data_IF_649291881799
#
_entry.id   IF_649291881799
#
_cell.length_a   1.000
_cell.length_b   1.000
_cell.length_c   1.000
_cell.angle_alpha   90.00
_cell.angle_beta   90.00
_cell.angle_gamma   90.00
#
_symmetry.space_group_name_H-M   'P 1'
#
loop_
_entity.id
_entity.type
_entity.pdbx_description
1 polymer ?
#
# COMPACT_ATOMS: atom_id res chain seq x y z
N UNK A 1 28.21 2.60 -12.62
CA UNK A 1 27.35 0.79 -12.05
C UNK A 1 26.74 0.77 -10.84
N UNK A 2 27.60 1.22 -9.39
CA UNK A 2 26.99 1.34 -8.46
C UNK A 2 25.91 1.95 -8.12
N UNK A 3 25.09 3.06 -8.37
CA UNK A 3 23.92 3.24 -8.78
C UNK A 3 22.74 2.45 -9.70
N UNK A 4 22.94 2.19 -10.42
CA UNK A 4 22.12 1.10 -11.20
C UNK A 4 22.07 -0.23 -10.47
N UNK A 5 22.91 -0.95 -9.75
CA UNK A 5 22.53 -1.76 -8.61
C UNK A 5 22.01 -1.05 -7.45
N UNK A 6 22.04 0.02 -6.99
CA UNK A 6 20.88 0.19 -6.13
C UNK A 6 19.80 0.27 -6.30
N UNK A 7 19.27 1.28 -7.54
CA UNK A 7 18.24 1.40 -8.20
C UNK A 7 17.76 -0.30 -8.01
N UNK A 8 18.25 -1.03 -8.78
CA UNK A 8 17.95 -2.43 -9.29
C UNK A 8 16.89 -2.99 -7.83
N UNK A 9 17.50 -2.89 -7.06
CA UNK A 9 17.85 -3.80 -5.82
C UNK A 9 16.14 -2.85 -4.88
N UNK A 10 16.62 -1.20 -5.28
CA UNK A 10 15.03 -0.64 -4.62
C UNK A 10 13.94 -0.75 -5.75
N UNK A 11 13.56 -1.19 -6.73
CA UNK A 11 13.07 -1.23 -7.86
C UNK A 11 12.10 -2.46 -7.24
N UNK A 12 13.11 -3.54 -6.63
CA UNK A 12 12.94 -4.98 -7.08
C UNK A 12 12.40 -4.80 -5.25
N UNK A 13 12.45 -4.65 -4.42
CA UNK A 13 11.85 -4.24 -2.99
C UNK A 13 10.49 -3.56 -3.24
N UNK A 14 10.55 -2.91 -3.72
CA UNK A 14 9.10 -1.99 -4.54
C UNK A 14 8.21 -3.17 -5.24
N UNK A 15 8.34 -3.89 -6.15
CA UNK A 15 7.85 -4.77 -6.67
C UNK A 15 7.25 -6.26 -5.52
N UNK A 16 8.06 -6.69 -4.54
CA UNK A 16 7.98 -7.57 -3.74
C UNK A 16 6.66 -7.04 -3.01
N UNK A 17 6.14 -6.46 -2.89
CA UNK A 17 5.31 -5.53 -1.99
C UNK A 17 3.74 -4.99 -2.93
N UNK A 18 3.97 -6.08 -4.26
CA UNK A 18 2.49 -6.12 -5.12
C UNK A 18 1.60 -6.90 -4.25
N UNK A 19 1.77 -7.73 -3.62
CA UNK A 19 1.06 -8.77 -2.70
C UNK A 19 0.72 -8.20 -1.62
N UNK A 20 1.41 -7.22 -1.19
CA UNK A 20 0.59 -6.76 0.01
C UNK A 20 -0.31 -5.98 -0.52
N UNK A 21 -0.36 -5.12 -1.42
CA UNK A 21 -1.32 -4.49 -2.17
C UNK A 21 -2.66 -4.78 -2.73
N UNK A 22 -2.47 -6.37 -3.27
CA UNK A 22 -3.63 -6.95 -3.36
C UNK A 22 -4.36 -8.24 -2.26
N UNK A 23 -3.47 -8.30 -1.12
CA UNK A 23 -3.79 -8.64 0.33
C UNK A 23 -4.40 -7.55 0.56
N UNK A 24 -4.15 -6.02 0.72
CA UNK A 24 -4.94 -5.22 1.23
C UNK A 24 -6.12 -4.56 0.31
N UNK A 25 -6.53 -5.15 -0.67
CA UNK A 25 -7.59 -4.83 -1.84
C UNK A 25 -9.01 -5.56 -1.34
N UNK A 26 -8.50 -7.35 -1.86
CA UNK A 26 -9.54 -7.72 -1.66
C UNK A 26 -9.04 -9.19 -1.07
N UNK A 27 -9.92 -10.13 -1.04
CA UNK A 27 -9.85 -11.65 -0.13
C UNK A 27 -9.60 -12.33 -1.29
N UNK A 28 -10.25 -12.37 -2.70
CA UNK A 28 -10.06 -12.73 -3.89
C UNK A 28 -8.63 -12.80 -4.46
N UNK A 29 -8.02 -11.21 -4.47
CA UNK A 29 -6.55 -10.27 -5.57
C UNK A 29 -5.86 -11.94 -5.44
N UNK A 30 -4.93 -11.87 -4.32
CA UNK A 30 -4.15 -12.83 -4.50
C UNK A 30 -4.33 -13.81 -5.50
N UNK A 31 -5.44 -15.00 -5.56
CA UNK A 31 -5.68 -16.12 -6.30
C UNK A 31 -6.34 -15.63 -7.83
N UNK A 32 -6.64 -14.27 -8.04
CA UNK A 32 -6.74 -13.85 -9.10
C UNK A 32 -5.56 -13.89 -9.87
N UNK A 33 -4.56 -12.62 -9.31
CA UNK A 33 -3.41 -12.70 -9.80
C UNK A 33 -2.19 -13.98 -10.04
N UNK A 34 -2.62 -15.17 -8.97
CA UNK A 34 -2.03 -16.12 -9.32
C UNK A 34 -2.63 -16.96 -10.58
N UNK A 35 -3.87 -16.92 -10.31
CA UNK A 35 -4.68 -17.96 -11.75
C UNK A 35 -4.51 -16.89 -13.40
N UNK A 36 -4.43 -15.81 -13.33
CA UNK A 36 -3.66 -14.91 -14.29
C UNK A 36 -2.06 -15.33 -14.35
N UNK A 37 -0.98 -15.26 -13.60
CA UNK A 37 0.32 -15.71 -14.01
C UNK A 37 0.59 -17.05 -14.34
N UNK A 38 -0.65 -18.03 -13.63
CA UNK A 38 -0.62 -19.29 -14.56
C UNK A 38 -1.51 -20.04 -15.89
N UNK A 39 -2.15 -19.03 -15.66
CA UNK A 39 -2.38 -19.22 -17.14
C UNK A 39 -1.73 -18.46 -18.25
N UNK A 40 -1.06 -17.58 -18.34
CA UNK A 40 0.54 -17.00 -18.94
C UNK A 40 1.25 -17.87 -18.97
N UNK A 41 1.65 -18.66 -17.96
CA UNK A 41 2.68 -19.84 -18.08
C UNK A 41 2.30 -20.74 -18.93
N UNK A 42 1.04 -21.14 -18.73
CA UNK A 42 0.62 -22.51 -19.39
C UNK A 42 0.39 -22.21 -20.90
N UNK A 43 0.08 -21.08 -21.53
CA UNK A 43 0.30 -20.69 -22.68
C UNK A 43 1.25 -20.44 -22.98
N UNK A 44 1.99 -20.15 -22.48
CA UNK A 44 3.66 -20.14 -22.61
C UNK A 44 3.38 -18.27 -23.36
N UNK A 45 2.92 -17.14 -22.89
CA UNK A 45 1.86 -16.45 -23.39
C UNK A 45 1.25 -16.11 -24.88
N UNK A 46 1.33 -17.27 -25.38
CA UNK A 46 0.46 -17.40 -26.71
C UNK A 46 -1.16 -17.19 -25.97
N UNK A 47 -1.53 -16.03 -26.28
CA UNK A 47 -3.03 -16.39 -25.71
C UNK A 47 -4.21 -16.74 -26.99
N UNK A 48 -3.73 -16.82 -28.16
CA UNK A 48 -4.55 -17.66 -29.34
C UNK A 48 -4.63 -18.98 -29.25
N UNK A 49 -3.95 -19.44 -28.27
CA UNK A 49 -4.25 -21.17 -28.25
C UNK A 49 -5.22 -21.28 -27.08
N UNK A 50 -5.95 -20.21 -26.63
CA UNK A 50 -7.39 -20.61 -26.06
C UNK A 50 -8.55 -21.04 -27.30
N UNK A 51 -7.76 -20.37 -28.35
CA UNK A 51 -9.21 -20.49 -29.51
C UNK A 51 -9.15 -21.38 -29.78
N UNK A 52 -8.20 -21.99 -30.34
CA UNK A 52 -7.46 -23.67 -30.92
C UNK A 52 -8.05 -24.71 -29.67
N UNK A 53 -8.38 -23.91 -28.53
CA UNK A 53 -9.03 -25.28 -27.38
C UNK A 53 -10.74 -24.77 -27.62
N UNK A 54 -11.55 -23.66 -28.29
CA UNK A 54 -12.59 -24.09 -28.93
C UNK A 54 -13.18 -22.42 -27.66
N UNK A 55 -12.20 -21.44 -27.13
CA UNK A 55 -12.81 -20.41 -26.46
C UNK A 55 -13.30 -19.23 -27.67
N UNK A 56 -14.55 -18.53 -27.70
CA UNK A 56 -14.62 -17.28 -28.44
C UNK A 56 -13.97 -16.49 -28.00
N UNK A 57 -14.00 -15.42 -28.91
CA UNK A 57 -12.60 -14.35 -29.16
C UNK A 57 -13.42 -13.69 -28.17
N UNK A 58 -14.61 -12.88 -28.08
CA UNK A 58 -14.96 -12.13 -27.19
C UNK A 58 -15.00 -12.33 -25.76
N UNK A 59 -14.57 -13.76 -25.45
CA UNK A 59 -14.49 -14.44 -24.08
C UNK A 59 -13.38 -13.91 -23.77
N UNK A 60 -12.20 -14.56 -24.96
CA UNK A 60 -11.33 -13.86 -24.38
C UNK A 60 -10.38 -12.35 -24.25
N UNK A 61 -11.01 -11.64 -25.09
CA UNK A 61 -11.00 -10.23 -25.49
C UNK A 61 -11.52 -9.81 -23.95
N UNK A 62 -12.74 -10.12 -23.28
CA UNK A 62 -13.20 -9.66 -22.80
C UNK A 62 -12.24 -9.97 -20.85
N UNK A 63 -11.72 -11.39 -21.24
CA UNK A 63 -10.91 -11.55 -19.98
C UNK A 63 -9.87 -11.08 -20.21
N UNK A 64 -8.33 -10.64 -21.27
CA UNK A 64 -7.82 -10.12 -21.84
C UNK A 64 -7.72 -8.48 -21.08
N UNK A 65 -8.96 -8.04 -21.57
CA UNK A 65 -9.42 -6.86 -20.72
C UNK A 65 -9.48 -6.31 -19.14
N UNK A 66 -10.07 -7.46 -18.92
CA UNK A 66 -10.02 -7.70 -17.23
C UNK A 66 -8.69 -7.65 -16.55
N UNK A 67 -8.08 -8.87 -17.25
CA UNK A 67 -6.33 -8.78 -16.66
C UNK A 67 -6.15 -8.00 -16.98
N UNK A 68 -5.60 -7.27 -17.82
CA UNK A 68 -5.00 -5.34 -18.21
C UNK A 68 -5.24 -4.40 -16.86
N UNK A 69 -6.49 -4.59 -16.93
CA UNK A 69 -7.00 -3.94 -15.84
C UNK A 69 -6.84 -3.81 -13.93
N UNK A 70 -6.99 -5.19 -13.72
CA UNK A 70 -6.62 -5.61 -12.84
C UNK A 70 -4.68 -5.69 -12.46
N UNK A 71 -3.92 -6.14 -13.36
CA UNK A 71 -2.60 -6.19 -13.45
C UNK A 71 -2.17 -4.51 -12.78
N UNK A 72 -2.54 -3.82 -13.86
CA UNK A 72 -2.29 -2.32 -13.57
C UNK A 72 -2.77 -1.36 -12.40
N UNK A 73 -4.19 -1.86 -11.60
CA UNK A 73 -4.43 -2.26 -10.53
C UNK A 73 -4.07 -2.17 -8.99
N UNK A 74 -3.09 -3.85 -9.64
CA UNK A 74 -2.84 -4.41 -8.53
C UNK A 74 -4.42 -5.19 -7.16
N UNK A 75 -5.18 -5.47 -8.32
CA UNK A 75 -6.11 -5.52 -7.38
C UNK A 75 -7.42 -5.74 -8.14
N UNK A 76 -8.86 -6.20 -7.90
CA UNK A 76 -10.23 -6.12 -8.95
C UNK A 76 -10.98 -4.71 -8.39
N UNK A 77 -10.54 -3.77 -7.43
CA UNK A 77 -11.15 -2.89 -7.13
C UNK A 77 -10.81 -1.82 -7.91
N UNK A 78 -11.28 -0.69 -8.33
CA UNK A 78 -10.93 0.19 -9.03
C UNK A 78 -11.97 1.34 -8.20
N UNK A 79 -11.23 2.48 -8.15
CA UNK A 79 -11.43 4.26 -8.38
C UNK A 79 -12.52 4.90 -9.07
N UNK A 80 -13.91 4.64 -9.10
CA UNK A 80 -14.99 5.43 -9.88
C UNK A 80 -14.52 6.77 -9.36
N UNK A 81 -15.01 7.79 -10.71
CA UNK A 81 -15.36 9.39 -10.40
C UNK A 81 -16.08 9.57 -9.63
N UNK A 82 -17.37 8.91 -9.61
CA UNK A 82 -18.66 9.29 -8.94
C UNK A 82 -18.47 8.41 -7.65
N UNK A 83 -18.19 7.10 -7.22
CA UNK A 83 -18.28 6.38 -6.28
C UNK A 83 -17.86 5.32 -5.51
N UNK A 84 -16.39 5.98 -5.39
CA UNK A 84 -15.45 5.36 -4.90
C UNK A 84 -14.62 3.76 -4.88
N UNK A 85 -13.88 3.27 -4.78
CA UNK A 85 -13.49 2.09 -4.93
C UNK A 85 -14.64 0.90 -5.28
N UNK A 86 -14.73 0.92 -6.40
CA UNK A 86 -16.04 -0.61 -6.75
C UNK A 86 -15.41 -1.70 -7.64
N UNK A 87 -15.48 -2.87 -7.19
CA UNK A 87 -15.53 -4.35 -7.59
C UNK A 87 -15.77 -4.76 -8.67
N UNK A 88 -14.49 -4.79 -9.65
CA UNK A 88 -14.68 -5.40 -11.05
C UNK A 88 -14.50 -7.00 -11.29
N UNK A 89 -15.82 -7.04 -11.96
CA UNK A 89 -15.97 -8.74 -12.47
C UNK A 89 -15.80 -8.81 -14.01
N UNK A 90 -14.94 -9.82 -14.18
CA UNK A 90 -14.79 -10.40 -15.58
C UNK A 90 -15.82 -9.77 -16.81
N UNK A 91 -16.60 -10.24 -16.26
CA UNK A 91 -17.86 -10.46 -17.19
C UNK A 91 -17.53 -11.68 -18.32
N UNK A 92 -16.99 -12.34 -17.85
CA UNK A 92 -16.98 -13.75 -18.40
C UNK A 92 -17.74 -15.33 -18.33
N UNK A 93 -18.11 -15.33 -18.97
CA UNK A 93 -18.85 -16.80 -18.12
C UNK A 93 -18.27 -17.47 -17.12
N UNK A 94 -18.72 -18.61 -16.23
CA UNK A 94 -18.03 -19.19 -15.70
C UNK A 94 -17.18 -20.73 -16.25
N UNK A 95 -18.35 -20.93 -17.66
CA UNK A 95 -17.35 -22.08 -18.26
C UNK A 95 -16.65 -21.41 -19.26
N UNK A 96 -16.73 -20.22 -19.66
CA UNK A 96 -15.36 -20.34 -20.80
C UNK A 96 -14.19 -19.99 -20.01
N UNK A 97 -14.37 -19.33 -18.06
CA UNK A 97 -13.21 -19.36 -17.51
C UNK A 97 -12.80 -20.68 -17.29
N UNK A 98 -13.81 -21.89 -17.09
CA UNK A 98 -13.65 -23.28 -17.09
C UNK A 98 -12.51 -24.14 -17.58
N UNK A 99 -13.16 -23.49 -19.57
CA UNK A 99 -12.57 -24.17 -20.61
C UNK A 99 -11.30 -23.11 -20.83
N UNK A 100 -10.51 -22.05 -20.51
CA UNK A 100 -9.20 -21.72 -20.34
C UNK A 100 -8.65 -22.41 -19.07
N UNK A 101 -9.29 -22.43 -18.00
CA UNK A 101 -8.34 -23.02 -16.97
C UNK A 101 -8.16 -24.62 -17.43
N UNK A 102 -8.61 -25.24 -17.66
CA UNK A 102 -8.59 -26.77 -18.58
C UNK A 102 -7.28 -26.45 -19.30
N UNK A 103 -6.30 -25.56 -19.90
CA UNK A 103 -5.26 -26.03 -20.28
C UNK A 103 -4.15 -26.36 -19.35
N UNK A 104 -4.80 -26.31 -17.89
CA UNK A 104 -3.68 -27.39 -16.86
C UNK A 104 -4.51 -27.28 -15.39
N UNK A 105 -3.43 -28.43 -14.82
CA UNK A 105 -4.61 -29.12 -13.48
C UNK A 105 -4.16 -28.18 -12.75
N UNK A 106 -3.22 -27.11 -12.44
CA UNK A 106 -3.04 -26.14 -11.81
C UNK A 106 -4.23 -24.78 -12.14
N UNK A 107 -4.26 -24.45 -13.24
CA UNK A 107 -5.35 -23.43 -13.45
C UNK A 107 -6.86 -23.69 -13.34
N UNK A 108 -6.76 -25.51 -13.53
CA UNK A 108 -8.44 -25.74 -12.64
C UNK A 108 -8.00 -25.63 -11.47
N UNK A 109 -7.38 -25.58 -10.51
CA UNK A 109 -7.56 -25.68 -9.09
C UNK A 109 -7.38 -24.20 -8.36
N UNK A 110 -6.09 -23.41 -9.37
CA UNK A 110 -6.86 -21.77 -9.23
C UNK A 110 -7.84 -21.34 -9.04
N UNK A 111 -8.26 -21.54 -10.41
CA UNK A 111 -9.76 -21.26 -10.73
C UNK A 111 -11.15 -21.65 -9.44
N UNK A 112 -10.82 -22.64 -9.02
CA UNK A 112 -12.14 -23.00 -8.23
C UNK A 112 -12.12 -22.24 -7.02
N UNK A 113 -10.44 -22.19 -6.34
CA UNK A 113 -10.48 -21.47 -5.07
C UNK A 113 -11.35 -19.96 -4.83
N UNK A 114 -11.36 -19.12 -6.37
CA UNK A 114 -12.13 -17.67 -6.56
C UNK A 114 -12.90 -17.53 -7.37
N UNK A 115 -13.59 -18.38 -8.04
CA UNK A 115 -14.02 -18.57 -9.31
C UNK A 115 -15.60 -18.01 -8.64
N UNK A 116 -16.24 -18.37 -7.38
CA UNK A 116 -17.35 -17.40 -7.16
C UNK A 116 -17.09 -16.28 -6.87
N UNK A 117 -16.30 -15.91 -6.01
CA UNK A 117 -15.49 -14.68 -5.72
C UNK A 117 -15.35 -13.86 -6.92
N UNK A 118 -14.85 -14.11 -7.31
CA UNK A 118 -14.29 -13.24 -8.76
C UNK A 118 -15.22 -12.85 -9.43
N UNK A 119 -16.29 -14.08 -9.41
CA UNK A 119 -17.34 -13.43 -10.82
C UNK A 119 -18.85 -12.99 -9.80
N UNK A 120 -19.03 -12.94 -8.54
CA UNK A 120 -20.35 -12.45 -7.87
C UNK A 120 -20.20 -10.78 -7.67
N UNK A 121 -20.79 -10.35 -8.04
CA UNK A 121 -21.06 -8.80 -7.57
C UNK A 121 -21.05 -8.40 -6.34
N UNK A 122 -21.42 -8.98 -5.30
CA UNK A 122 -21.31 -8.38 -3.92
C UNK A 122 -20.26 -9.33 -2.89
N UNK A 123 -19.87 -8.71 -2.59
CA UNK A 123 -19.85 -7.00 -2.20
C UNK A 123 -19.44 -6.38 -3.00
N UNK A 124 -19.41 -5.00 -3.75
CA UNK A 124 -19.87 -4.07 -4.26
C UNK A 124 -18.33 -3.07 -4.45
N UNK A 125 -18.06 -3.02 -3.11
CA UNK A 125 -17.76 -1.52 -2.81
C UNK A 125 -16.48 -1.60 -1.78
N UNK A 126 -15.78 -0.93 -1.53
CA UNK A 126 -14.85 -0.86 -0.41
C UNK A 126 -15.12 -0.24 0.72
N UNK A 127 -15.17 -0.63 1.69
CA UNK A 127 -16.57 0.06 3.05
C UNK A 127 -15.81 -0.50 4.70
N UNK A 128 -16.81 -0.20 5.11
CA UNK A 128 -17.01 -1.09 6.71
C UNK A 128 -17.52 -2.14 6.40
N UNK A 129 -17.21 -3.36 6.58
CA UNK A 129 -17.56 -4.59 6.32
C UNK A 129 -18.75 -4.78 6.28
N UNK A 130 -20.05 -5.19 5.31
CA UNK A 130 -21.21 -5.00 5.93
C UNK A 130 -21.31 -6.11 4.39
N UNK A 131 -23.16 -6.40 4.27
CA UNK A 131 -23.60 -7.18 3.13
C UNK A 131 -22.62 -6.64 1.65
N UNK A 132 -22.68 -5.08 1.45
CA UNK A 132 -22.58 -4.33 0.49
C UNK A 132 -21.19 -4.36 -0.01
N UNK A 133 -20.88 -3.69 1.28
CA UNK A 133 -19.32 -3.59 1.54
C UNK A 133 -17.87 -4.33 2.08
N UNK A 134 -17.33 -4.65 1.85
CA UNK A 134 -15.73 -5.36 1.93
C UNK A 134 -14.41 -4.09 2.04
N UNK A 135 -13.76 -4.75 3.02
CA UNK A 135 -12.38 -3.90 3.41
C UNK A 135 -11.50 -5.34 4.53
N UNK A 136 -10.44 -5.56 3.72
CA UNK A 136 -9.43 -7.09 4.51
C UNK A 136 -8.49 -6.07 5.25
N UNK A 137 -8.71 -4.81 5.56
CA UNK A 137 -8.10 -4.33 7.01
C UNK A 137 -8.76 -4.46 8.02
N UNK A 138 -10.14 -5.15 7.52
CA UNK A 138 -11.20 -5.85 8.61
C UNK A 138 -11.06 -7.44 8.05
N UNK A 139 -10.41 -8.51 8.06
CA UNK A 139 -10.38 -9.56 7.15
C UNK A 139 -11.31 -10.23 8.27
N UNK A 140 -12.07 -11.58 8.20
CA UNK A 140 -12.57 -12.09 8.80
C UNK A 140 -14.17 -12.34 8.49
N UNK A 141 -14.97 -13.18 9.21
CA UNK A 141 -16.49 -13.92 9.14
C UNK A 141 -16.96 -13.49 9.51
N UNK A 142 -16.88 -12.99 10.57
CA UNK A 142 -17.77 -12.15 11.49
C UNK A 142 -17.25 -10.65 11.07
N UNK A 143 -18.50 -9.49 11.01
CA UNK A 143 -18.30 -8.56 11.14
C UNK A 143 -18.18 -7.59 12.21
N UNK A 144 -16.87 -6.59 12.64
CA UNK A 144 -16.83 -5.89 13.01
C UNK A 144 -17.32 -4.50 13.16
N UNK A 145 -18.23 -4.17 14.21
CA UNK A 145 -18.85 -2.77 14.12
C UNK A 145 -17.53 -1.31 14.31
N UNK A 146 -18.12 -0.37 13.83
CA UNK A 146 -16.99 1.01 13.73
C UNK A 146 -16.70 1.01 15.14
N UNK A 147 -17.91 0.87 16.07
CA UNK A 147 -17.78 0.67 17.94
C UNK A 147 -16.59 0.60 18.46
N UNK A 148 -16.85 -0.84 17.56
CA UNK A 148 -15.45 -1.81 18.41
C UNK A 148 -13.78 -1.30 17.49
N UNK A 149 -14.38 -1.35 16.32
CA UNK A 149 -12.69 -0.55 15.78
C UNK A 149 -12.18 0.40 16.68
N UNK A 150 -13.10 1.69 17.31
CA UNK A 150 -12.96 2.77 17.40
C UNK A 150 -12.18 1.99 18.77
N UNK A 151 -12.73 1.23 19.54
CA UNK A 151 -12.43 1.25 21.21
C UNK A 151 -10.92 -0.01 20.84
N UNK A 152 -10.68 -0.63 20.07
CA UNK A 152 -9.75 -1.53 19.77
C UNK A 152 -8.22 0.06 19.14
N UNK A 153 -9.20 1.07 18.40
CA UNK A 153 -7.93 2.07 17.70
C UNK A 153 -7.20 2.97 18.99
N UNK A 154 -8.46 2.66 20.03
CA UNK A 154 -8.18 3.95 21.42
C UNK A 154 -7.49 3.34 22.02
N UNK A 155 -7.30 1.69 22.53
CA UNK A 155 -6.55 0.89 22.89
C UNK A 155 -5.36 0.67 22.64
N UNK A 156 -5.27 1.04 21.22
CA UNK A 156 -3.63 0.64 20.54
C UNK A 156 -3.01 1.91 21.22
N UNK A 157 -3.35 3.01 20.77
CA UNK A 157 -3.25 3.92 21.42
C UNK A 157 -2.24 4.65 22.92
N UNK A 158 -3.29 3.78 23.45
CA UNK A 158 -3.20 3.63 25.06
C UNK A 158 -1.36 2.32 25.59
N UNK A 159 -1.60 1.95 24.34
CA UNK A 159 -0.50 1.12 24.74
C UNK A 159 0.68 1.31 23.78
N UNK A 160 0.79 2.19 22.80
CA UNK A 160 1.68 2.82 21.86
C UNK A 160 1.81 1.87 20.47
N UNK A 161 0.96 1.11 20.31
CA UNK A 161 0.99 0.54 19.23
C UNK A 161 0.13 1.56 17.88
N UNK A 162 0.92 1.52 16.96
CA UNK A 162 0.63 1.88 15.78
C UNK A 162 -0.63 1.68 15.05
N UNK A 163 -1.96 2.30 14.36
CA UNK A 163 -2.76 1.44 13.46
C UNK A 163 -2.07 1.18 12.32
N UNK A 164 -1.42 2.19 11.23
CA UNK A 164 -1.32 2.26 9.94
C UNK A 164 -0.51 0.82 9.36
N UNK A 165 0.13 0.03 10.53
CA UNK A 165 0.88 -1.12 9.68
C UNK A 165 0.23 -2.54 10.60
N UNK A 166 -1.29 -2.80 10.86
CA UNK A 166 -1.79 -3.64 11.05
C UNK A 166 -3.37 -3.58 10.21
N UNK A 167 -4.00 -5.01 10.56
CA UNK A 167 -4.83 -5.72 10.37
C UNK A 167 -6.17 -5.76 11.66
N UNK A 168 -7.23 -6.22 11.23
CA UNK A 168 -8.06 -6.14 12.42
C UNK A 168 -9.01 -7.53 11.89
N UNK A 169 -8.46 -8.44 12.78
CA UNK A 169 -9.59 -9.52 13.03
C UNK A 169 -10.75 -9.69 13.90
N UNK A 170 -12.02 -9.97 14.12
CA UNK A 170 -13.00 -10.76 15.09
C UNK A 170 -12.92 -12.24 14.89
N UNK A 171 -13.48 -12.76 15.92
CA UNK A 171 -13.56 -13.66 15.88
C UNK A 171 -14.85 -14.33 16.92
N UNK A 172 -15.30 -15.00 16.92
CA UNK A 172 -16.27 -15.43 17.50
C UNK A 172 -15.84 -16.27 19.10
N UNK A 173 -16.47 -16.41 20.00
CA UNK A 173 -15.87 -16.74 21.15
C UNK A 173 -15.72 -18.11 21.09
N UNK A 174 -15.08 -18.57 21.33
CA UNK A 174 -14.56 -20.07 20.93
C UNK A 174 -13.58 -20.42 20.08
N UNK A 175 -13.39 -19.52 18.95
CA UNK A 175 -12.10 -19.89 18.11
C UNK A 175 -10.82 -19.15 18.27
N UNK A 176 -10.39 -19.22 19.54
CA UNK A 176 -9.48 -18.52 19.87
C UNK A 176 -8.26 -19.12 19.70
N UNK A 177 -7.35 -18.76 18.87
CA UNK A 177 -6.47 -19.80 18.47
C UNK A 177 -5.22 -19.49 19.74
N UNK A 178 -4.93 -20.59 20.84
CA UNK A 178 -3.73 -20.48 21.52
C UNK A 178 -2.76 -20.59 20.44
N UNK A 179 -2.09 -19.50 20.49
CA UNK A 179 -0.77 -19.13 20.14
C UNK A 179 0.02 -18.64 21.28
N UNK A 180 1.15 -19.17 21.65
CA UNK A 180 2.37 -18.43 22.87
C UNK A 180 3.00 -17.30 22.79
N UNK A 181 2.72 -16.35 21.48
CA UNK A 181 3.34 -15.17 21.07
C UNK A 181 2.40 -13.61 20.96
N UNK A 182 0.60 -14.23 21.53
CA UNK A 182 -0.01 -12.62 21.97
C UNK A 182 0.48 -11.84 23.23
N UNK A 183 0.42 -10.69 23.02
CA UNK A 183 -0.23 -9.68 23.64
C UNK A 183 -1.58 -9.88 24.29
N UNK A 184 -2.27 -10.02 25.42
CA UNK A 184 -3.73 -10.06 25.99
C UNK A 184 -3.62 -8.82 26.11
N UNK A 185 -4.40 -8.07 25.77
CA UNK A 185 -5.52 -6.37 26.33
C UNK A 185 -6.83 -6.90 26.22
N UNK A 186 -7.25 -6.18 27.47
CA UNK A 186 -8.59 -6.44 27.96
C UNK A 186 -9.47 -5.12 27.45
N UNK A 187 -10.26 -4.99 26.35
CA UNK A 187 -11.67 -3.79 26.39
C UNK A 187 -12.49 -3.72 27.44
N UNK A 188 -12.50 -2.76 28.04
CA UNK A 188 -14.21 -2.93 29.10
C UNK A 188 -14.86 -2.15 28.13
N UNK A 189 -15.62 -2.90 27.51
CA UNK A 189 -17.06 -2.50 27.01
C UNK A 189 -18.27 -2.11 27.89
N UNK A 190 -18.95 -1.09 27.63
CA UNK A 190 -19.84 -0.74 28.73
C UNK A 190 -21.50 -2.29 28.96
N UNK A 191 -21.04 -3.15 28.21
CA UNK A 191 -21.81 -4.49 28.05
C UNK A 191 -21.11 -5.37 28.02
N UNK A 192 -19.64 -5.37 27.88
CA UNK A 192 -18.92 -7.11 27.40
C UNK A 192 -17.79 -6.67 27.69
N UNK A 193 -16.81 -7.72 28.61
CA UNK A 193 -15.48 -7.94 27.79
C UNK A 193 -14.89 -8.15 27.12
N UNK A 194 -13.77 -7.70 26.52
CA UNK A 194 -13.75 -8.21 24.95
C UNK A 194 -11.76 -8.38 25.37
N UNK A 195 -11.36 -9.19 24.81
CA UNK A 195 -9.64 -9.60 24.46
C UNK A 195 -9.27 -9.26 23.42
N UNK A 196 -8.28 -8.67 23.26
CA UNK A 196 -7.41 -8.23 21.96
C UNK A 196 -6.00 -8.73 22.16
N UNK A 197 -5.96 -9.33 20.75
CA UNK A 197 -4.39 -9.75 20.83
C UNK A 197 -3.75 -9.17 19.70
N UNK A 198 -2.23 -8.84 20.31
CA UNK A 198 -1.60 -8.16 19.57
C UNK A 198 -0.57 -9.93 18.35
N UNK A 199 -1.08 -9.83 17.51
CA UNK A 199 0.22 -11.06 16.15
C UNK A 199 0.75 -10.02 15.57
N UNK A 200 1.87 -10.83 15.41
CA UNK A 200 3.11 -10.58 14.29
C UNK A 200 3.17 -11.52 13.40
N UNK A 201 3.60 -10.82 11.84
CA UNK A 201 4.20 -11.71 10.69
C UNK A 201 3.36 -11.60 9.82
N UNK A 202 2.07 -10.72 9.97
CA UNK A 202 0.94 -10.32 8.62
C UNK A 202 2.16 -9.90 7.69
N UNK A 203 1.80 -9.92 6.31
CA UNK A 203 2.86 -10.23 5.10
C UNK A 203 4.27 -10.34 5.41
N UNK A 204 4.73 -11.12 6.26
CA UNK A 204 6.31 -11.59 6.88
C UNK A 204 6.78 -12.15 5.60
N UNK A 205 6.44 -13.14 4.83
CA UNK A 205 7.06 -13.60 3.29
C UNK A 205 7.59 -12.22 2.31
N UNK A 206 6.96 -11.29 2.15
CA UNK A 206 6.69 -10.09 1.35
C UNK A 206 8.07 -9.55 1.83
N UNK A 207 7.34 -9.14 3.36
CA UNK A 207 9.02 -8.36 4.15
C UNK A 207 10.02 -9.08 4.23
N UNK A 208 10.17 -9.96 4.36
CA UNK A 208 11.62 -10.96 4.25
C UNK A 208 12.08 -10.76 2.82
N UNK A 209 11.85 -10.82 1.89
CA UNK A 209 12.14 -10.46 0.34
C UNK A 209 12.80 -8.84 0.26
N UNK A 210 11.72 -7.93 0.82
CA UNK A 210 11.76 -6.68 0.86
C UNK A 210 13.12 -5.95 0.90
N UNK A 211 13.18 -6.49 2.77
CA UNK A 211 14.05 -6.86 3.76
C UNK A 211 15.90 -7.18 2.88
N UNK A 212 15.40 -8.51 1.84
CA UNK A 212 16.98 -8.87 1.35
C UNK A 212 17.05 -7.82 0.28
N UNK A 213 16.53 -7.54 -0.37
CA UNK A 213 16.88 -6.12 -1.67
C UNK A 213 17.06 -5.13 -0.84
N UNK A 214 16.33 -4.45 0.24
CA UNK A 214 17.09 -3.51 0.97
C UNK A 214 18.24 -3.83 1.45
N UNK A 215 18.25 -4.91 1.82
CA UNK A 215 20.11 -4.85 2.61
C UNK A 215 21.16 -5.58 1.19
N UNK A 216 20.39 -5.60 0.09
CA UNK A 216 21.44 -5.80 -1.01
C UNK A 216 21.75 -3.99 -1.44
N UNK A 217 21.07 -3.68 -1.04
CA UNK A 217 20.82 -1.94 -2.06
C UNK A 217 21.70 -1.14 -1.25
N UNK A 218 21.69 -1.14 0.15
CA UNK A 218 22.63 -0.97 1.36
C UNK A 218 24.49 -0.77 1.28
N UNK A 219 24.29 -2.03 0.18
CA UNK A 219 25.97 -2.27 0.11
C UNK A 219 26.56 -0.96 -1.00
N UNK A 220 25.69 -0.79 -1.72
CA UNK A 220 25.59 0.25 -3.01
C UNK A 220 25.19 1.62 -2.48
N UNK A 221 24.43 1.92 -1.17
CA UNK A 221 24.33 3.57 -1.08
C UNK A 221 25.70 4.35 -1.00
N UNK A 222 25.71 5.91 -1.28
CA UNK A 222 26.63 6.41 -1.06
C UNK A 222 27.12 7.68 -0.06
N UNK A 223 25.93 7.64 0.30
CA UNK A 223 25.31 8.37 1.94
C UNK A 223 25.35 7.65 2.54
N UNK A 224 25.39 8.06 4.44
CA UNK A 224 25.33 7.64 5.40
C UNK A 224 23.84 7.51 5.52
N UNK A 225 23.45 8.97 4.91
CA UNK A 225 22.10 8.81 5.75
C UNK A 225 21.11 8.23 4.53
N UNK A 226 21.40 7.41 3.18
CA UNK A 226 20.66 6.17 2.60
C UNK A 226 21.30 4.73 3.21
N UNK A 227 22.33 4.87 3.96
CA UNK A 227 22.54 3.54 4.54
C UNK A 227 21.77 3.20 6.01
N UNK A 228 21.49 4.25 6.69
CA UNK A 228 20.79 4.53 7.64
C UNK A 228 19.69 4.43 7.43
N UNK A 229 18.93 5.19 6.86
CA UNK A 229 17.16 5.14 6.21
C UNK A 229 17.26 3.55 6.02
N UNK A 230 18.10 2.92 5.24
CA UNK A 230 17.46 1.42 4.68
C UNK A 230 17.61 0.38 5.70
N UNK A 231 18.58 0.89 6.93
CA UNK A 231 18.94 0.41 7.93
C UNK A 231 17.90 -0.23 8.71
N UNK A 232 16.85 1.51 8.77
CA UNK A 232 15.90 1.86 9.51
C UNK A 232 14.18 1.50 9.05
N UNK A 233 14.29 1.50 7.78
CA UNK A 233 13.18 0.35 6.97
C UNK A 233 13.74 -1.20 7.11
N UNK A 234 14.67 -1.77 7.45
CA UNK A 234 14.76 -2.50 7.56
C UNK A 234 14.50 -3.83 8.70
N UNK A 235 14.80 -2.61 10.14
CA UNK A 235 13.99 -2.91 10.87
C UNK A 235 12.94 -3.09 11.22
N UNK A 236 12.09 -1.71 10.96
CA UNK A 236 10.56 -1.51 10.78
C UNK A 236 10.01 -2.94 10.11
N UNK A 237 10.34 -2.78 8.88
CA UNK A 237 9.63 -4.53 7.85
C UNK A 237 9.67 -5.57 8.84
N UNK A 238 11.36 -5.71 9.53
CA UNK A 238 10.99 -6.84 10.18
C UNK A 238 10.14 -7.51 11.29
N UNK A 239 10.46 -6.23 12.36
CA UNK A 239 9.90 -6.05 13.49
C UNK A 239 8.18 -5.60 13.82
N UNK A 240 7.94 -5.40 12.71
CA UNK A 240 6.45 -4.01 12.83
C UNK A 240 6.61 -3.10 13.62
N UNK A 241 7.66 -2.25 14.29
CA UNK A 241 8.05 -1.02 15.03
C UNK A 241 7.89 -0.17 13.55
N UNK A 242 6.86 0.62 14.03
CA UNK A 242 6.31 1.98 13.52
C UNK A 242 7.45 3.06 14.50
N UNK A 243 7.97 3.10 15.30
CA UNK A 243 8.95 4.24 15.66
C UNK A 243 10.35 4.00 14.90
N UNK A 244 10.77 2.98 14.23
CA UNK A 244 11.80 2.71 13.10
C UNK A 244 11.07 3.02 12.26
N UNK A 245 9.93 2.88 12.05
CA UNK A 245 9.40 3.37 10.52
C UNK A 245 9.41 5.00 10.54
N UNK A 246 8.91 5.50 10.93
CA UNK A 246 9.31 7.45 11.56
C UNK A 246 10.61 7.40 11.04
N UNK A 247 11.48 6.88 12.24
CA UNK A 247 12.53 7.50 12.07
C UNK A 247 13.46 7.06 10.59
N UNK A 248 13.20 5.91 9.96
CA UNK A 248 13.77 5.84 8.59
C UNK A 248 13.18 6.75 8.00
N UNK A 249 11.87 7.35 7.91
CA UNK A 249 10.96 8.65 7.23
C UNK A 249 11.92 9.89 7.44
N UNK A 250 12.43 10.27 8.88
CA UNK A 250 12.99 11.03 9.62
C UNK A 250 14.80 11.25 8.31
N UNK A 251 15.21 10.16 8.62
CA UNK A 251 16.32 9.95 7.67
C UNK A 251 16.28 10.32 6.28
N UNK A 252 15.62 9.74 5.62
CA UNK A 252 14.93 9.87 3.98
C UNK A 252 14.41 11.33 3.87
N UNK A 253 14.24 12.63 4.79
CA UNK A 253 13.90 13.94 4.31
C UNK A 253 14.82 14.37 4.49
N UNK A 254 16.37 13.81 5.11
CA UNK A 254 17.42 14.74 5.27
C UNK A 254 18.56 14.47 4.35
N UNK A 255 17.99 13.50 3.21
CA UNK A 255 19.35 12.86 1.92
C UNK A 255 18.26 13.70 0.89
N UNK A 256 19.21 14.52 1.08
CA UNK A 256 18.34 16.02 -0.22
C UNK A 256 19.16 15.68 -1.55
N UNK A 257 18.26 15.94 -2.85
CA UNK A 257 17.86 15.57 -3.97
C UNK A 257 19.01 13.93 -4.55
N UNK A 258 18.70 12.88 -3.71
CA UNK A 258 19.50 12.00 -4.58
C UNK A 258 19.45 11.72 -5.84
N UNK A 259 20.63 11.13 -6.15
CA UNK A 259 20.13 10.58 -7.42
C UNK A 259 19.38 9.44 -7.96
N UNK A 260 18.69 8.88 -7.13
CA UNK A 260 17.88 7.33 -7.21
C UNK A 260 17.12 7.65 -5.70
N UNK A 261 16.07 7.59 -6.12
CA UNK A 261 15.16 8.26 -4.88
C UNK A 261 13.79 7.27 -4.82
N UNK A 262 13.64 6.67 -3.35
CA UNK A 262 12.65 5.40 -3.10
C UNK A 262 11.65 6.28 -2.06
N UNK A 263 10.77 6.07 -1.96
CA UNK A 263 9.84 6.30 -0.79
C UNK A 263 8.87 4.76 -0.78
N UNK A 264 8.79 4.23 0.18
CA UNK A 264 8.42 2.56 0.56
C UNK A 264 7.64 2.03 1.97
N UNK A 265 6.46 1.91 2.25
CA UNK A 265 5.91 1.40 3.31
C UNK A 265 4.74 1.56 3.78
N UNK A 266 3.78 1.57 4.76
CA UNK A 266 2.58 1.65 4.87
C UNK A 266 2.29 3.33 4.99
N UNK A 267 1.58 4.08 3.91
CA UNK A 267 1.78 5.41 3.93
C UNK A 267 0.70 5.86 3.96
N UNK A 268 -0.61 5.91 3.18
CA UNK A 268 -1.79 6.20 3.22
C UNK A 268 -2.66 5.57 3.35
N UNK A 269 -3.85 6.86 4.06
CA UNK A 269 -4.78 5.42 5.01
C UNK A 269 -6.00 5.89 4.15
N UNK A 270 -5.98 6.10 2.95
CA UNK A 270 -7.36 6.14 2.01
C UNK A 270 -8.32 5.19 1.84
N UNK A 271 -7.71 4.06 1.87
CA UNK A 271 -8.57 2.86 1.84
C UNK A 271 -9.44 2.16 2.51
N UNK A 272 -8.75 2.38 4.21
CA UNK A 272 -8.89 2.01 5.47
C UNK A 272 -10.23 2.66 5.33
N UNK A 273 -11.27 2.08 5.53
CA UNK A 273 -12.80 2.99 6.17
C UNK A 273 -13.01 3.46 7.03
N UNK A 274 -12.02 3.05 8.54
CA UNK A 274 -11.83 4.03 9.54
C UNK A 274 -10.35 5.25 9.35
N UNK A 275 -9.82 5.04 8.28
CA UNK A 275 -8.84 6.19 8.17
C UNK A 275 -7.77 6.27 8.79
N UNK A 276 -7.14 5.02 9.38
CA UNK A 276 -6.16 4.72 10.18
C UNK A 276 -4.83 3.94 10.33
N UNK A 277 -5.62 2.56 9.36
CA UNK A 277 -4.61 1.78 8.73
C UNK A 277 -4.12 2.22 7.03
N UNK A 278 -3.26 1.82 6.97
CA UNK A 278 -2.46 2.56 6.10
C UNK A 278 -1.81 1.04 4.69
N UNK A 279 -2.14 1.76 3.36
CA UNK A 279 -2.09 1.08 2.67
C UNK A 279 -0.35 0.87 1.90
N UNK A 280 -0.07 -0.09 1.26
CA UNK A 280 1.41 -0.46 1.01
C UNK A 280 1.81 0.42 -0.13
N UNK A 281 2.53 1.22 -0.40
CA UNK A 281 3.25 2.22 -1.73
C UNK A 281 4.78 1.89 -1.59
N UNK A 282 5.02 1.82 -2.64
CA UNK A 282 6.47 1.62 -2.67
C UNK A 282 6.82 2.54 -3.98
N UNK A 283 7.83 3.53 -4.50
CA UNK A 283 8.28 4.05 -5.28
C UNK A 283 9.82 3.87 -5.34
N UNK A 284 10.49 3.71 -7.16
CA UNK A 284 12.24 3.93 -6.56
C UNK A 284 11.94 4.63 -7.78
N UNK A 285 13.09 5.72 -8.41
CA UNK A 285 13.12 6.38 -9.53
C UNK A 285 14.42 6.80 -9.87
N UNK A 286 15.00 7.47 -10.55
CA UNK A 286 15.93 8.37 -10.97
C UNK A 286 15.52 10.53 -10.73
N UNK A 287 16.39 10.87 -10.17
CA UNK A 287 15.75 12.18 -10.21
C UNK A 287 16.38 12.65 -11.48
N UNK A 288 15.71 13.28 -11.62
CA UNK A 288 15.95 14.59 -13.61
C UNK A 288 16.54 15.72 -12.51
N UNK A 289 17.65 16.16 -12.99
CA UNK A 289 18.39 17.46 -12.51
C UNK A 289 17.87 18.01 -12.88
N UNK A 290 17.99 18.44 -13.97
CA UNK A 290 17.17 20.32 -14.28
C UNK A 290 15.70 20.44 -14.52
N UNK A 291 15.03 19.62 -14.38
CA UNK A 291 13.84 19.68 -13.71
C UNK A 291 13.45 20.21 -11.89
N UNK A 292 14.22 18.85 -11.31
CA UNK A 292 14.28 18.89 -9.69
C UNK A 292 15.20 20.99 -9.30
N UNK A 293 16.03 21.69 -10.31
CA UNK A 293 16.28 22.34 -9.76
C UNK A 293 15.28 23.24 -10.32
N UNK A 294 14.25 23.38 -10.78
CA UNK A 294 13.31 24.54 -11.23
C UNK A 294 12.22 24.57 -10.71
N UNK A 295 12.10 23.47 -9.57
CA UNK A 295 11.29 22.81 -8.71
C UNK A 295 12.31 23.31 -7.07
N UNK A 296 13.29 23.76 -7.13
CA UNK A 296 14.16 24.07 -5.94
C UNK A 296 14.10 25.94 -6.14
N UNK A 297 14.03 26.54 -7.04
CA UNK A 297 13.71 27.75 -7.28
C UNK A 297 11.86 28.09 -7.53
N UNK A 298 11.22 27.30 -7.18
CA UNK A 298 9.96 27.32 -6.79
C UNK A 298 9.69 27.04 -5.06
N UNK A 299 10.55 26.98 -4.96
CA UNK A 299 10.57 26.08 -2.95
C UNK A 299 11.45 27.12 -2.29
N UNK A 300 12.24 28.16 -2.86
CA UNK A 300 13.13 29.72 -2.77
C UNK A 300 11.79 30.34 -2.73
N UNK A 301 11.00 30.37 -3.27
CA UNK A 301 10.22 31.65 -3.40
C UNK A 301 9.02 31.45 -2.52
N UNK A 302 8.74 30.42 -2.19
CA UNK A 302 7.78 29.46 -1.52
C UNK A 302 7.09 30.82 0.03
N UNK A 303 8.10 31.18 0.59
CA UNK A 303 7.54 32.60 1.63
C UNK A 303 6.76 33.63 1.23
N UNK A 304 7.39 34.04 -0.25
CA UNK A 304 6.80 34.97 -0.70
C UNK A 304 5.37 34.78 -1.07
N UNK A 305 4.96 33.16 -1.80
CA UNK A 305 3.94 32.52 -2.31
C UNK A 305 2.43 32.12 -1.26
N UNK A 306 3.38 32.14 -0.11
CA UNK A 306 2.99 31.68 1.19
C UNK A 306 2.08 33.28 1.69
N UNK A 307 2.44 34.45 1.45
CA UNK A 307 2.19 35.12 1.97
C UNK A 307 0.51 35.96 1.19
N UNK A 308 0.93 35.03 -0.22
CA UNK A 308 -0.39 35.66 -0.90
C UNK A 308 -1.45 34.76 -0.81
N UNK A 309 -1.74 33.49 -0.19
CA UNK A 309 -3.06 33.04 0.27
C UNK A 309 -3.83 33.54 1.33
N UNK A 310 -4.96 33.09 1.12
CA UNK A 310 -6.14 34.25 0.88
C UNK A 310 -6.52 34.02 3.33
N UNK A 311 -5.85 33.67 4.06
CA UNK A 311 -5.41 33.84 5.29
C UNK A 311 -3.99 34.48 5.73
N UNK A 312 -3.40 35.01 5.28
CA UNK A 312 -2.44 35.84 5.03
C UNK A 312 -2.54 37.15 5.61
N UNK A 313 -2.31 37.30 6.71
CA UNK A 313 -2.31 38.50 7.39
C UNK A 313 -0.87 39.36 7.48
N UNK A 314 -0.59 40.84 6.63
CA UNK A 314 0.55 41.48 6.44
C UNK A 314 0.97 41.75 7.64
N UNK A 315 0.25 42.20 8.78
CA UNK A 315 0.98 42.32 10.39
C UNK A 315 1.54 41.51 10.97
N UNK A 316 0.90 39.95 10.74
CA UNK A 316 0.78 38.96 11.18
C UNK A 316 2.14 37.76 10.52
N UNK A 317 2.89 37.32 11.71
CA UNK A 317 3.94 36.13 10.88
C UNK A 317 4.42 36.22 10.20
N UNK A 318 5.30 37.64 10.26
CA UNK A 318 5.77 37.86 9.34
C UNK A 318 5.03 37.79 7.58
N UNK A 319 3.64 38.03 7.40
CA UNK A 319 3.33 38.30 6.34
C UNK A 319 2.09 37.13 6.10
N UNK A 320 2.63 35.97 6.55
CA UNK A 320 2.06 34.60 6.29
C UNK A 320 0.14 34.53 7.23
N UNK A 321 0.55 35.20 8.09
CA UNK A 321 -1.13 35.15 9.14
C UNK A 321 -1.24 33.74 10.02
N UNK A 322 -2.11 34.11 10.89
CA UNK A 322 -2.24 32.99 11.91
C UNK A 322 -2.45 31.89 11.86
N UNK A 323 -3.32 31.51 11.10
CA UNK A 323 -3.32 29.57 10.67
C UNK A 323 -1.55 29.43 9.78
N UNK A 324 -0.77 29.67 9.39
CA UNK A 324 0.82 28.86 8.98
C UNK A 324 1.70 29.01 9.74
N UNK A 325 2.41 28.23 10.46
CA UNK A 325 3.25 27.86 11.21
C UNK A 325 4.24 29.24 11.32
N UNK A 326 4.96 29.48 12.19
CA UNK A 326 6.06 30.66 12.25
C UNK A 326 7.16 30.30 11.79
N UNK A 327 8.26 29.06 11.97
CA UNK A 327 8.81 28.80 11.31
C UNK A 327 8.33 27.82 10.37
N UNK A 328 8.83 28.10 8.85
CA UNK A 328 8.88 27.12 7.67
C UNK A 328 10.13 26.53 7.02
N UNK A 329 9.97 25.08 7.40
CA UNK A 329 11.21 24.39 7.11
C UNK A 329 11.04 23.81 5.45
N UNK A 330 11.92 24.58 4.95
CA UNK A 330 12.29 24.56 2.99
C UNK A 330 11.82 22.94 2.70
N UNK A 331 10.82 22.50 2.17
CA UNK A 331 10.87 20.79 1.71
C UNK A 331 11.87 20.81 0.78
N UNK A 332 12.04 19.73 0.36
CA UNK A 332 12.80 19.31 -0.86
C UNK A 332 11.42 19.25 -2.01
N UNK A 333 12.04 19.10 -3.23
CA UNK A 333 11.14 18.98 -4.08
C UNK A 333 12.10 18.00 -5.12
N UNK A 334 11.89 16.81 -5.31
CA UNK A 334 12.39 16.31 -6.52
C UNK A 334 11.58 15.92 -7.95
N UNK A 335 11.93 15.84 -8.81
CA UNK A 335 10.88 15.32 -10.04
C UNK A 335 11.62 14.27 -10.83
N UNK A 336 11.01 13.21 -10.42
CA UNK A 336 11.63 11.33 -10.64
C UNK A 336 11.44 10.98 -11.90
N UNK A 337 12.46 10.10 -12.76
CA UNK A 337 11.48 9.10 -13.44
C UNK A 337 11.56 7.78 -12.84
N UNK A 338 9.92 7.21 -12.74
CA UNK A 338 9.89 6.33 -12.22
C UNK A 338 10.57 5.11 -12.77
N UNK A 339 10.99 4.24 -12.16
CA UNK A 339 11.75 2.84 -12.53
C UNK A 339 10.35 1.85 -11.94
N UNK A 340 10.09 1.93 -10.47
CA UNK A 340 8.99 1.26 -9.98
C UNK A 340 7.96 1.75 -9.13
N UNK A 341 6.66 1.43 -9.65
CA UNK A 341 5.71 1.96 -8.47
C UNK A 341 4.76 0.59 -8.25
N UNK A 342 4.36 0.78 -7.13
CA UNK A 342 3.65 -0.35 -6.22
C UNK A 342 2.54 0.36 -5.59
N UNK A 343 1.43 0.51 -6.20
CA UNK A 343 0.49 1.09 -5.43
C UNK A 343 -0.99 0.95 -6.26
N UNK A 344 -2.09 0.45 -5.09
CA UNK A 344 -3.27 0.48 -6.23
C UNK A 344 -3.85 1.61 -7.05
N UNK A 345 -3.05 2.70 -7.13
CA UNK A 345 -3.21 4.05 -7.99
C UNK A 345 -1.98 4.34 -8.25
N UNK A 346 -1.81 4.69 -9.61
CA UNK A 346 -0.58 5.80 -10.47
C UNK A 346 -0.80 7.12 -9.64
N UNK A 347 -0.06 7.66 -8.91
CA UNK A 347 0.05 9.15 -8.31
C UNK A 347 0.74 9.56 -9.63
N UNK A 348 0.48 10.75 -10.23
CA UNK A 348 1.74 11.97 -9.97
C UNK A 348 2.50 12.79 -9.72
N UNK A 349 2.07 12.81 -8.04
CA UNK A 349 2.93 13.54 -7.19
C UNK A 349 2.60 13.01 -5.84
N UNK A 350 3.32 12.98 -5.15
CA UNK A 350 3.73 12.55 -3.43
C UNK A 350 4.10 13.76 -2.51
N UNK A 351 3.26 13.99 -1.35
CA UNK A 351 4.22 14.88 -0.56
C UNK A 351 4.16 14.28 0.81
N UNK A 352 5.91 13.56 1.29
CA UNK A 352 5.31 13.03 3.02
C UNK A 352 5.82 14.10 3.49
N UNK A 353 4.82 14.26 5.01
CA UNK A 353 5.49 15.31 5.93
C UNK A 353 5.70 14.06 7.37
N UNK A 354 6.61 14.43 7.55
CA UNK A 354 7.06 14.12 9.22
C UNK A 354 7.24 15.47 10.36
N UNK A 355 6.49 15.03 11.55
CA UNK A 355 6.46 16.23 12.33
C UNK A 355 8.31 14.95 13.54
N UNK A 356 8.72 15.97 13.55
CA UNK A 356 10.32 15.93 14.14
C UNK A 356 10.57 15.78 15.58
N UNK A 357 11.48 15.65 16.51
CA UNK A 357 11.25 15.88 17.41
C UNK A 357 11.67 17.05 18.36
N UNK A 358 11.92 17.75 17.51
CA UNK A 358 12.21 19.21 18.37
C UNK A 358 11.30 20.22 17.64
N UNK A 359 9.86 19.23 17.16
CA UNK A 359 8.78 20.58 16.53
C UNK A 359 8.70 21.03 15.24
N UNK A 360 9.43 20.37 14.62
CA UNK A 360 9.84 20.93 12.81
C UNK A 360 9.30 19.99 12.11
N UNK A 361 7.92 19.94 11.54
CA UNK A 361 7.37 19.53 10.34
C UNK A 361 8.22 19.57 9.17
N UNK A 362 9.01 18.56 9.00
CA UNK A 362 10.01 18.40 7.39
C UNK A 362 8.82 17.29 6.12
N UNK A 363 9.32 18.34 5.03
CA UNK A 363 8.63 17.70 4.06
C UNK A 363 9.18 17.17 2.78
N UNK A 364 9.03 16.19 1.87
CA UNK A 364 9.57 15.93 0.63
C UNK A 364 8.52 15.62 -0.38
#
# INVERSE_FOLDING_TARGET
ILSKTYAHHLARACWHGGRIVLRQTSPEAEGIFDFIIELHRACNGRWDDFRERGLEQEDLDTWLQFTGSFLSNLGNSLLSQNDGDRKSIPNVPKDALRKMAGISPEASAKLEEIIDRMTTAQPAQLGYPDKTNQSTYYPGREWITKEEIEAVTKLMETKGVAPENTRLTKHARGNALASENFHVFEILQASRPARVFLSHGDHAEEMAKICAELTEARKYALVDEEKTGLSQLIESFRTGDYKAFRSAHKTWVKDKAPRVEHCMGFLFFYRDPHGKRAEWLAVAGIAHPEETNKMKQLVEKSSGLIRTLPWAVPDENYGKGPFEPSEFDVPDFAIIHVLASVSSTVWEAMNITIDDDDGKRRGV
#
